data_IF_552612487535
#
_entry.id   IF_552612487535
#
_cell.length_a   1.000
_cell.length_b   1.000
_cell.length_c   1.000
_cell.angle_alpha   90.00
_cell.angle_beta   90.00
_cell.angle_gamma   90.00
#
_symmetry.space_group_name_H-M   'P 1'
#
loop_
_entity.id
_entity.type
_entity.pdbx_description
1 polymer ?
#
# COMPACT_ATOMS: atom_id res chain seq x y z
N UNK A 1 -18.07 -1.23 12.82
CA UNK A 1 -17.32 -1.56 11.56
C UNK A 1 -16.01 -0.02 11.38
N UNK A 2 -14.82 -0.12 11.03
CA UNK A 2 -14.39 0.70 10.94
C UNK A 2 -14.56 1.21 9.03
N UNK A 3 -14.62 2.63 9.03
CA UNK A 3 -14.73 2.62 7.54
C UNK A 3 -13.41 2.66 6.48
N UNK A 4 -13.69 3.31 5.14
CA UNK A 4 -12.56 3.00 4.67
C UNK A 4 -11.04 3.63 5.03
N UNK A 5 -10.08 3.18 4.72
CA UNK A 5 -9.05 4.03 4.90
C UNK A 5 -7.79 4.13 3.58
N UNK A 6 -6.87 5.12 3.55
CA UNK A 6 -6.22 4.75 2.29
C UNK A 6 -4.93 4.77 2.79
N UNK A 7 -4.38 3.21 2.61
CA UNK A 7 -2.47 3.25 2.47
C UNK A 7 -2.01 3.95 1.68
N UNK A 8 -0.57 4.45 1.73
CA UNK A 8 0.33 4.85 0.53
C UNK A 8 1.83 4.43 1.40
N UNK A 9 2.21 3.85 0.10
CA UNK A 9 3.20 3.17 0.71
C UNK A 9 4.51 4.07 -0.40
N UNK A 10 5.11 5.03 0.06
CA UNK A 10 5.80 6.12 -0.86
C UNK A 10 6.98 5.42 -1.47
N UNK A 11 7.36 6.14 -2.79
CA UNK A 11 8.84 6.11 -3.18
C UNK A 11 8.79 7.20 -3.69
N UNK A 12 10.13 7.00 -4.28
CA UNK A 12 11.35 8.22 -5.17
C UNK A 12 9.83 8.85 -6.34
N UNK A 13 10.16 8.05 -6.78
CA UNK A 13 9.63 8.46 -8.48
C UNK A 13 8.43 8.02 -8.64
N UNK A 14 7.28 7.09 -7.62
CA UNK A 14 6.34 6.48 -8.13
C UNK A 14 5.97 6.08 -6.40
N UNK A 15 4.62 5.98 -6.24
CA UNK A 15 3.74 5.42 -4.71
C UNK A 15 2.22 4.64 -5.48
N UNK A 16 2.69 3.65 -4.13
CA UNK A 16 1.62 2.96 -4.02
C UNK A 16 0.70 2.94 -3.39
N UNK A 17 -0.83 3.25 -3.72
CA UNK A 17 -2.17 3.42 -3.13
C UNK A 17 -2.96 2.24 -2.98
N UNK A 18 -3.79 2.13 -1.69
CA UNK A 18 -5.10 1.24 -1.70
C UNK A 18 -5.79 2.00 -0.54
N UNK A 19 -7.43 1.99 -1.19
CA UNK A 19 -8.13 1.86 -0.34
C UNK A 19 -9.01 0.62 0.48
N UNK A 20 -8.80 0.34 1.76
CA UNK A 20 -9.40 -0.73 2.11
C UNK A 20 -10.79 -0.52 2.98
N UNK A 21 -11.61 -1.26 3.03
CA UNK A 21 -12.82 -1.25 3.55
C UNK A 21 -12.44 -2.83 4.63
N UNK A 22 -12.18 -2.67 5.94
CA UNK A 22 -12.17 -3.93 6.62
C UNK A 22 -11.13 -4.78 6.12
N UNK A 23 -11.53 -6.27 5.60
CA UNK A 23 -10.75 -7.32 4.53
C UNK A 23 -11.18 -7.05 3.12
N UNK A 24 -11.76 -5.57 2.79
CA UNK A 24 -11.97 -5.65 1.19
C UNK A 24 -11.17 -4.50 0.43
N UNK A 25 -10.14 -4.82 -0.29
CA UNK A 25 -9.59 -3.66 -1.31
C UNK A 25 -10.31 -3.13 -2.50
N UNK A 26 -10.86 -1.70 -1.76
CA UNK A 26 -12.15 -1.47 -2.78
C UNK A 26 -11.00 -0.70 -4.49
N UNK A 27 -9.76 -0.13 -3.90
CA UNK A 27 -9.12 -0.10 -5.06
C UNK A 27 -7.49 -0.17 -4.65
N UNK A 28 -6.73 -0.39 -5.93
CA UNK A 28 -5.02 -0.09 -5.90
C UNK A 28 -4.65 0.14 -6.95
N UNK A 29 -3.88 1.01 -6.64
CA UNK A 29 -3.28 1.69 -7.85
C UNK A 29 -1.78 2.12 -7.32
N UNK A 30 -0.65 2.26 -8.32
CA UNK A 30 0.73 3.24 -8.48
C UNK A 30 0.48 4.31 -8.90
N UNK A 31 0.80 5.40 -8.23
CA UNK A 31 1.03 6.74 -8.90
C UNK A 31 2.25 7.41 -8.86
N UNK A 32 2.67 8.31 -9.76
CA UNK A 32 3.40 9.20 -9.93
C UNK A 32 3.57 9.97 -8.37
N UNK A 33 4.90 10.74 -8.38
CA UNK A 33 4.94 10.86 -6.90
C UNK A 33 4.67 12.67 -7.01
N UNK A 34 4.90 13.03 -8.29
CA UNK A 34 4.21 14.34 -8.84
C UNK A 34 2.61 14.67 -8.60
N UNK A 35 1.89 13.65 -8.90
CA UNK A 35 0.43 13.69 -9.12
C UNK A 35 -0.22 12.62 -7.83
N UNK A 36 0.81 13.06 -6.69
CA UNK A 36 0.16 12.13 -5.58
C UNK A 36 -0.71 12.50 -4.54
N UNK A 37 -0.58 13.68 -4.52
CA UNK A 37 -1.65 14.86 -4.10
C UNK A 37 -3.28 14.69 -4.45
N UNK A 38 -2.96 14.86 -5.98
CA UNK A 38 -4.30 14.61 -6.86
C UNK A 38 -4.52 13.56 -6.78
N UNK A 39 -4.64 12.29 -6.83
CA UNK A 39 -4.49 10.89 -6.90
C UNK A 39 -5.28 10.61 -5.21
N UNK A 40 -4.35 11.14 -3.91
CA UNK A 40 -5.41 11.64 -2.87
C UNK A 40 -6.93 12.15 -3.16
N UNK A 41 -6.21 13.46 -3.42
CA UNK A 41 -7.42 13.93 -3.35
C UNK A 41 -8.61 13.45 -3.87
N UNK A 42 -8.77 12.27 -5.17
CA UNK A 42 -9.53 12.28 -5.69
C UNK A 42 -9.83 10.50 -5.14
N UNK A 43 -8.98 9.82 -4.27
CA UNK A 43 -9.79 8.93 -3.41
C UNK A 43 -10.20 9.11 -1.94
N UNK A 44 -9.77 10.65 -1.49
CA UNK A 44 -10.67 11.48 -0.82
C UNK A 44 -12.05 11.20 -0.90
N UNK A 45 -12.30 12.16 -2.14
CA UNK A 45 -13.51 12.57 -2.84
C UNK A 45 -14.73 10.98 -3.20
N UNK A 46 -13.65 10.06 -3.28
CA UNK A 46 -14.37 8.95 -4.20
C UNK A 46 -15.00 7.62 -2.82
N UNK A 47 -14.21 7.59 -2.17
CA UNK A 47 -13.99 6.55 -0.99
C UNK A 47 -14.55 7.38 0.30
N UNK A 48 -14.21 8.12 0.50
CA UNK A 48 -14.53 9.53 1.73
C UNK A 48 -13.84 8.51 2.93
N UNK A 49 -12.25 7.97 3.00
CA UNK A 49 -11.63 7.47 4.02
C UNK A 49 -11.19 8.01 5.02
N UNK A 50 -11.78 8.11 6.56
CA UNK A 50 -11.36 8.33 7.49
C UNK A 50 -9.81 8.38 8.15
N UNK A 51 -9.08 7.57 7.33
CA UNK A 51 -7.75 8.08 7.97
C UNK A 51 -6.96 7.29 6.77
N UNK A 52 -5.49 8.13 6.59
CA UNK A 52 -4.71 7.87 5.44
C UNK A 52 -3.42 7.28 6.57
N UNK A 53 -2.90 6.34 5.74
CA UNK A 53 -2.08 5.08 6.34
C UNK A 53 -0.60 5.48 5.82
N UNK A 54 0.40 5.76 6.13
CA UNK A 54 1.55 6.28 5.75
C UNK A 54 3.02 5.42 6.19
N UNK A 55 3.58 4.80 5.06
CA UNK A 55 4.46 4.07 5.46
C UNK A 55 6.01 4.80 5.52
N UNK A 56 6.24 3.79 6.43
CA UNK A 56 7.25 5.24 7.18
C UNK A 56 9.19 4.98 6.52
N UNK A 57 9.36 4.57 5.13
CA UNK A 57 10.11 4.44 4.04
C UNK A 57 11.24 5.59 4.17
N UNK A 58 12.20 5.62 4.35
CA UNK A 58 13.28 6.49 4.17
C UNK A 58 12.60 7.52 3.42
N UNK A 59 12.70 9.05 4.18
CA UNK A 59 11.64 10.30 3.20
C UNK A 59 11.05 10.36 3.94
N UNK A 60 9.62 9.76 4.32
CA UNK A 60 8.10 9.99 4.98
C UNK A 60 7.83 11.01 5.57
N UNK A 61 9.19 11.81 6.51
CA UNK A 61 8.81 12.71 7.07
C UNK A 61 8.38 14.25 6.17
N UNK A 62 9.06 14.42 5.21
CA UNK A 62 8.90 15.50 3.96
C UNK A 62 7.21 15.12 3.43
N UNK A 63 6.49 14.38 3.23
CA UNK A 63 5.78 13.55 2.59
C UNK A 63 4.50 13.64 3.48
N UNK A 64 4.87 13.06 4.86
CA UNK A 64 3.80 13.59 5.71
C UNK A 64 3.52 14.86 6.13
N UNK A 65 4.34 15.34 5.86
CA UNK A 65 4.32 17.31 5.77
C UNK A 65 3.36 17.85 4.75
N UNK A 66 3.60 17.09 3.61
CA UNK A 66 2.74 17.70 2.58
C UNK A 66 1.16 17.31 2.52
N UNK A 67 1.00 15.88 2.37
CA UNK A 67 0.08 15.06 3.08
C UNK A 67 -1.02 16.29 4.02
N UNK A 68 -0.16 16.35 5.30
CA UNK A 68 -0.76 17.31 6.72
C UNK A 68 -1.26 18.61 6.13
N UNK A 69 -0.65 19.29 5.12
CA UNK A 69 -0.52 20.77 4.81
C UNK A 69 -2.36 20.51 3.81
N UNK A 70 -1.98 19.66 3.08
CA UNK A 70 -3.33 19.10 1.54
C UNK A 70 -4.74 18.85 1.98
N UNK A 71 -4.67 18.19 3.48
CA UNK A 71 -5.60 17.54 3.97
C UNK A 71 -5.52 17.69 5.66
N UNK A 72 -5.75 18.81 6.00
CA UNK A 72 -5.48 19.50 7.89
C UNK A 72 -6.96 18.57 8.31
N UNK A 73 -7.75 18.51 7.98
CA UNK A 73 -8.71 17.32 8.31
C UNK A 73 -8.89 16.15 8.65
N UNK A 74 -7.94 15.44 8.25
CA UNK A 74 -7.40 13.61 8.00
C UNK A 74 -6.71 13.61 8.85
N UNK A 75 -6.96 12.08 9.24
CA UNK A 75 -6.02 12.02 10.39
C UNK A 75 -5.05 10.88 9.71
N UNK A 76 -3.53 11.34 9.93
CA UNK A 76 -2.33 10.60 8.93
C UNK A 76 -1.71 9.35 10.07
N UNK A 77 -2.13 8.56 10.17
CA UNK A 77 -1.36 7.40 10.62
C UNK A 77 0.25 7.13 10.08
N UNK A 78 1.41 6.75 10.54
CA UNK A 78 2.91 6.62 10.12
C UNK A 78 2.90 4.84 10.63
N UNK A 79 3.52 3.83 9.82
CA UNK A 79 3.32 2.64 10.20
C UNK A 79 5.06 1.74 9.47
N UNK A 80 5.40 1.58 10.45
CA UNK A 80 6.69 0.80 10.21
C UNK A 80 6.61 -0.71 9.11
N UNK A 81 7.35 0.18 7.97
CA UNK A 81 7.58 -0.91 6.85
C UNK A 81 8.01 -2.19 6.77
N UNK A 82 8.66 -2.98 8.06
CA UNK A 82 9.81 -3.63 8.10
C UNK A 82 9.42 -5.09 7.43
N UNK A 83 9.96 -5.44 6.77
CA UNK A 83 9.26 -6.80 6.06
C UNK A 83 8.16 -6.47 5.27
N UNK A 84 7.27 -5.52 4.71
CA UNK A 84 6.27 -5.45 3.98
C UNK A 84 6.45 -5.92 2.44
N UNK A 85 7.73 -5.67 2.15
CA UNK A 85 7.88 -6.10 0.97
C UNK A 85 8.40 -7.68 0.69
N UNK A 86 8.73 -7.67 1.58
CA UNK A 86 8.44 -9.42 1.68
C UNK A 86 7.41 -10.26 1.29
N UNK A 87 6.84 -9.67 2.52
CA UNK A 87 5.28 -10.11 2.61
C UNK A 87 4.67 -9.58 1.23
N UNK A 88 4.84 -8.69 1.04
CA UNK A 88 4.09 -8.49 -0.51
C UNK A 88 4.54 -9.38 -1.78
N UNK A 89 6.21 -10.13 -1.87
CA UNK A 89 6.23 -10.78 -2.28
C UNK A 89 5.84 -12.35 -2.62
N UNK A 90 5.38 -12.26 -1.15
CA UNK A 90 5.19 -13.60 -0.79
C UNK A 90 3.59 -13.76 -1.13
N UNK A 91 3.03 -12.88 -1.37
CA UNK A 91 1.05 -12.91 -1.49
C UNK A 91 1.46 -12.85 -3.34
N UNK A 92 2.25 -11.54 -3.79
CA UNK A 92 2.21 -12.11 -5.22
C UNK A 92 2.27 -13.12 -5.62
N UNK A 93 3.30 -14.43 -5.08
CA UNK A 93 3.41 -15.45 -5.65
C UNK A 93 2.03 -16.60 -5.25
N UNK A 94 1.13 -16.37 -4.18
CA UNK A 94 0.20 -17.02 -3.79
C UNK A 94 -1.42 -16.68 -4.86
N UNK A 95 -1.51 -15.56 -5.05
CA UNK A 95 -2.55 -14.83 -6.20
C UNK A 95 -1.68 -15.32 -7.27
N UNK A 96 -0.44 -15.51 -7.69
CA UNK A 96 -0.12 -15.89 -9.07
C UNK A 96 1.16 -16.97 -9.18
N UNK A 97 0.70 -18.09 -8.70
CA UNK A 97 1.30 -19.33 -8.65
C UNK A 97 2.39 -19.57 -9.94
N UNK A 98 3.63 -19.94 -9.64
CA UNK A 98 4.47 -20.15 -10.90
C UNK A 98 4.12 -21.13 -11.81
N UNK A 99 4.06 -20.74 -13.35
CA UNK A 99 3.98 -21.66 -14.19
C UNK A 99 5.45 -21.95 -15.19
N UNK A 100 4.88 -23.31 -15.98
CA UNK A 100 6.60 -23.30 -16.80
C UNK A 100 7.50 -23.57 -16.22
N UNK A 101 9.18 -23.38 -16.33
CA UNK A 101 9.92 -23.54 -15.64
C UNK A 101 9.90 -23.11 -14.70
N UNK A 102 9.42 -22.12 -14.28
CA UNK A 102 9.50 -21.64 -12.60
C UNK A 102 9.04 -22.49 -12.02
N UNK A 103 7.65 -23.18 -12.32
CA UNK A 103 7.86 -24.30 -11.12
C UNK A 103 9.15 -24.75 -10.72
N UNK A 104 10.11 -25.21 -10.87
CA UNK A 104 11.46 -25.89 -10.65
C UNK A 104 12.12 -25.16 -9.73
N UNK A 105 12.25 -23.84 -9.67
CA UNK A 105 13.31 -22.54 -8.84
C UNK A 105 12.00 -22.41 -7.94
N UNK A 106 12.42 -22.19 -6.32
CA UNK A 106 11.92 -21.91 -5.36
C UNK A 106 11.42 -20.39 -5.69
N UNK A 107 10.34 -19.34 -5.02
CA UNK A 107 9.81 -18.50 -4.76
C UNK A 107 10.70 -17.75 -4.41
N UNK A 108 11.05 -18.11 -3.40
CA UNK A 108 12.05 -17.20 -2.68
C UNK A 108 13.42 -16.57 -3.69
N UNK A 109 13.56 -17.45 -4.69
CA UNK A 109 14.83 -17.16 -5.66
C UNK A 109 14.17 -16.71 -6.88
N UNK A 110 13.10 -16.31 -7.06
CA UNK A 110 12.38 -15.31 -8.25
C UNK A 110 12.10 -14.18 -8.16
N UNK A 111 12.47 -13.26 -9.07
CA UNK A 111 11.66 -12.07 -9.23
C UNK A 111 10.07 -12.21 -9.70
N UNK A 112 9.46 -11.70 -9.08
CA UNK A 112 8.41 -11.49 -9.91
C UNK A 112 8.27 -10.95 -11.00
N UNK A 113 7.32 -11.38 -12.28
CA UNK A 113 7.68 -10.95 -13.12
C UNK A 113 6.89 -9.35 -13.38
N UNK A 114 5.76 -8.94 -12.46
CA UNK A 114 4.99 -8.20 -13.18
C UNK A 114 5.26 -7.15 -11.16
N UNK A 115 4.72 -5.51 -11.59
CA UNK A 115 5.24 -4.94 -10.30
C UNK A 115 4.05 -5.37 -8.95
N UNK A 116 4.37 -5.04 -8.55
CA UNK A 116 3.60 -6.04 -6.87
C UNK A 116 3.76 -4.71 -5.74
N UNK A 117 4.17 -3.16 -6.21
CA UNK A 117 4.50 -2.14 -4.71
C UNK A 117 2.78 -1.61 -4.39
N UNK A 118 1.55 -1.95 -5.14
CA UNK A 118 0.41 -1.42 -5.08
C UNK A 118 0.02 -2.87 -3.93
N UNK A 119 0.72 -3.99 -3.79
CA UNK A 119 0.32 -5.01 -2.75
C UNK A 119 1.01 -4.70 -1.32
N UNK A 120 1.90 -4.07 -1.36
CA UNK A 120 2.64 -3.14 -0.16
C UNK A 120 1.49 -1.97 0.50
N UNK A 121 0.85 -1.35 -0.21
CA UNK A 121 -0.63 -0.59 0.14
C UNK A 121 -1.46 -1.10 1.06
N UNK A 122 -1.82 -2.11 0.48
CA UNK A 122 -2.33 -3.35 0.79
C UNK A 122 -2.29 -3.34 2.37
N UNK A 123 -0.93 -4.07 2.26
CA UNK A 123 -0.62 -4.90 3.59
C UNK A 123 0.25 -4.04 4.83
N UNK A 124 -0.06 -2.61 3.91
CA UNK A 124 0.13 -1.34 5.17
C UNK A 124 -1.04 -1.40 6.07
N UNK A 125 -2.34 -1.36 5.36
CA UNK A 125 -3.46 -1.08 5.38
C UNK A 125 -4.42 -2.06 6.46
N UNK A 126 -3.72 -3.21 5.97
CA UNK A 126 -4.34 -4.79 6.70
C UNK A 126 -3.45 -4.60 7.98
N UNK A 127 -1.92 -4.42 8.42
CA UNK A 127 -1.07 -4.33 9.34
C UNK A 127 -1.68 -3.38 10.14
N UNK A 128 -2.39 -2.00 10.14
CA UNK A 128 -3.08 -0.96 10.85
C UNK A 128 -4.00 -1.52 11.32
N UNK A 129 -4.86 -2.01 10.34
CA UNK A 129 -6.34 -2.54 10.83
C UNK A 129 -6.24 -3.32 12.08
N UNK A 130 -5.11 -4.26 12.21
CA UNK A 130 -4.61 -5.26 13.08
C UNK A 130 -5.47 -6.53 12.29
N UNK A 131 -5.60 -6.43 11.64
CA UNK A 131 -5.95 -7.33 10.23
C UNK A 131 -4.62 -8.51 10.08
N UNK A 132 -4.04 -8.80 10.95
CA UNK A 132 -3.11 -9.86 10.81
C UNK A 132 -3.33 -10.93 10.25
N UNK A 133 -2.75 -11.20 9.25
CA UNK A 133 -2.86 -12.60 8.26
C UNK A 133 -3.55 -13.58 9.06
N UNK A 134 -4.73 -13.93 8.95
CA UNK A 134 -5.01 -14.84 10.24
C UNK A 134 -4.04 -16.19 9.12
N UNK A 135 -3.41 -17.08 9.62
CA UNK A 135 -2.93 -18.26 9.38
C UNK A 135 -3.53 -19.23 8.34
#
# INVERSE_FOLDING_TARGET
MHGPVLAIDPGTDKCGLAVVDGAHTLRRWVAPRIELIQEVGKAMEEFYPHLIILGDRTGSTRFREELSRAFPNVEIAVVDEHLSSVEARRRYWKENPPRGWRKLIPTTMQVPPEPYDDLVAVILAERFLGMGYVK
#
